data_IF_741853244118
#
_entry.id   IF_741853244118
#
_cell.length_a   1.000
_cell.length_b   1.000
_cell.length_c   1.000
_cell.angle_alpha   90.00
_cell.angle_beta   90.00
_cell.angle_gamma   90.00
#
_symmetry.space_group_name_H-M   'P 1'
#
loop_
_entity.id
_entity.type
_entity.pdbx_description
1 polymer ?
#
# COMPACT_ATOMS: atom_id res chain seq x y z
N UNK A 1 6.13 5.12 37.48
CA UNK A 1 6.24 4.84 35.99
C UNK A 1 7.84 4.78 35.62
N UNK A 2 7.99 3.41 35.16
CA UNK A 2 9.71 3.31 34.83
C UNK A 2 9.96 4.35 33.67
N UNK A 3 10.82 4.76 33.70
CA UNK A 3 11.77 5.77 32.98
C UNK A 3 11.89 4.94 31.59
N UNK A 4 12.02 5.38 30.49
CA UNK A 4 12.57 4.63 29.64
C UNK A 4 14.21 5.09 29.54
N UNK A 5 15.42 4.15 29.06
CA UNK A 5 16.78 4.54 28.97
C UNK A 5 16.63 5.42 27.72
N UNK A 6 17.42 6.70 27.79
CA UNK A 6 17.45 7.57 26.94
C UNK A 6 18.93 7.10 25.86
N UNK A 7 18.67 7.36 24.23
CA UNK A 7 19.70 6.76 23.56
C UNK A 7 21.03 6.81 24.15
N UNK A 8 21.61 7.62 25.10
CA UNK A 8 22.73 8.08 25.41
C UNK A 8 22.70 7.23 26.53
N UNK A 9 21.85 6.73 27.62
CA UNK A 9 21.94 5.36 27.90
C UNK A 9 21.91 4.04 27.81
N UNK A 10 21.26 3.93 26.46
CA UNK A 10 20.93 2.40 25.77
C UNK A 10 22.83 2.62 25.29
N UNK A 11 23.34 3.64 24.90
CA UNK A 11 24.49 3.37 24.26
C UNK A 11 25.74 2.98 25.23
N UNK A 12 25.73 3.44 26.60
CA UNK A 12 26.62 2.84 27.49
C UNK A 12 26.37 1.40 28.01
N UNK A 13 24.92 0.77 27.90
CA UNK A 13 25.12 -0.72 28.35
C UNK A 13 26.12 -1.59 27.43
N UNK A 14 26.27 -3.07 28.42
CA UNK A 14 26.72 -4.16 27.64
C UNK A 14 26.06 -4.17 26.61
N UNK A 15 26.63 -5.04 25.43
CA UNK A 15 26.06 -5.07 23.67
C UNK A 15 25.00 -5.69 23.89
N UNK A 16 24.50 -6.91 24.52
CA UNK A 16 23.28 -7.79 24.69
C UNK A 16 22.44 -6.75 25.19
N UNK A 17 22.85 -6.14 26.41
CA UNK A 17 21.16 -4.99 26.89
C UNK A 17 21.06 -3.90 26.31
N UNK A 18 21.85 -3.53 25.53
CA UNK A 18 21.44 -2.54 24.29
C UNK A 18 20.93 -3.36 23.45
N UNK A 19 21.03 -4.29 22.75
CA UNK A 19 19.85 -4.94 21.65
C UNK A 19 18.62 -5.00 22.77
N UNK A 20 18.46 -6.05 23.59
CA UNK A 20 17.07 -5.79 24.33
C UNK A 20 16.71 -4.87 24.36
N UNK A 21 17.14 -3.37 24.81
CA UNK A 21 16.37 -2.29 24.58
C UNK A 21 16.01 -1.39 23.24
N UNK A 22 17.01 -1.94 22.81
CA UNK A 22 16.59 -0.99 21.23
C UNK A 22 15.15 -1.78 20.76
N UNK A 23 15.70 -3.23 20.65
CA UNK A 23 13.95 -3.73 20.49
C UNK A 23 12.91 -3.15 21.48
N UNK A 24 12.88 -3.44 22.54
CA UNK A 24 12.05 -2.79 23.53
C UNK A 24 11.48 -1.55 23.15
N UNK A 25 12.06 -0.63 22.60
CA UNK A 25 11.86 0.62 22.43
C UNK A 25 11.26 0.92 21.07
N UNK A 26 11.48 -0.01 19.91
CA UNK A 26 10.99 -0.35 18.56
C UNK A 26 9.43 -1.15 18.77
N UNK A 27 9.34 -2.00 19.68
CA UNK A 27 8.12 -2.97 19.82
C UNK A 27 6.89 -1.67 20.37
N UNK A 28 7.93 -0.61 21.33
CA UNK A 28 6.56 -0.01 21.57
C UNK A 28 6.18 1.08 21.18
N UNK A 29 7.42 1.95 19.72
CA UNK A 29 6.66 2.55 18.64
C UNK A 29 6.13 1.91 17.85
N UNK A 30 6.19 0.63 17.55
CA UNK A 30 5.52 0.22 16.12
C UNK A 30 4.11 0.14 16.90
N UNK A 31 3.89 -0.50 18.28
CA UNK A 31 2.29 -0.53 19.16
C UNK A 31 1.98 1.32 18.99
N UNK A 32 2.70 1.90 18.99
CA UNK A 32 2.18 3.60 19.23
C UNK A 32 1.51 3.77 17.78
N UNK A 33 2.22 3.32 16.63
CA UNK A 33 2.20 3.88 15.00
C UNK A 33 1.52 2.73 14.64
N UNK A 34 0.27 1.47 15.23
CA UNK A 34 -0.45 1.10 14.85
C UNK A 34 -1.91 1.86 15.28
N UNK A 35 -1.72 2.21 16.24
CA UNK A 35 -2.59 3.06 17.14
C UNK A 35 -3.34 3.85 16.53
N UNK A 36 -2.08 4.96 15.58
CA UNK A 36 -2.19 5.90 14.91
C UNK A 36 -2.66 5.85 13.34
N UNK A 37 -2.46 4.64 13.12
CA UNK A 37 -2.72 4.48 11.58
C UNK A 37 -4.63 3.54 11.84
N UNK A 38 -5.14 3.50 13.38
CA UNK A 38 -6.28 3.18 13.21
C UNK A 38 -7.80 3.24 12.18
N UNK A 39 -7.69 4.54 11.92
CA UNK A 39 -8.08 5.11 10.85
C UNK A 39 -8.15 4.70 9.40
N UNK A 40 -6.73 4.45 8.97
CA UNK A 40 -6.80 4.05 7.88
C UNK A 40 -6.34 2.86 7.56
N UNK A 41 -6.38 2.28 8.99
CA UNK A 41 -6.16 0.55 9.09
C UNK A 41 -7.83 0.21 8.59
N UNK A 42 -8.89 1.05 9.30
CA UNK A 42 -10.24 0.62 9.12
C UNK A 42 -10.50 0.97 7.55
N UNK A 43 -10.14 2.02 6.82
CA UNK A 43 -10.43 2.35 5.27
C UNK A 43 -9.62 1.45 4.48
N UNK A 44 -8.65 0.27 4.87
CA UNK A 44 -7.80 -0.40 3.87
C UNK A 44 -8.77 -1.48 4.27
N UNK A 45 -9.25 -1.75 5.32
CA UNK A 45 -9.63 -3.13 5.61
C UNK A 45 -11.60 -3.18 4.74
N UNK A 46 -11.91 -2.22 4.15
CA UNK A 46 -12.87 -1.95 3.80
C UNK A 46 -12.88 -2.57 2.06
N UNK A 47 -11.53 -2.01 1.67
CA UNK A 47 -11.09 -2.10 0.51
C UNK A 47 -10.15 -3.54 0.37
N UNK A 48 -10.19 -4.16 1.24
CA UNK A 48 -9.61 -5.50 1.35
C UNK A 48 -9.92 -6.99 0.24
N UNK A 49 -11.47 -7.30 0.85
CA UNK A 49 -11.78 -7.40 0.09
C UNK A 49 -11.70 -7.21 -2.12
N UNK A 50 -11.70 -6.01 -2.33
CA UNK A 50 -11.24 -5.55 -3.91
C UNK A 50 -10.28 -6.13 -4.46
N UNK A 51 -9.19 -5.19 -3.28
CA UNK A 51 -7.89 -5.82 -3.44
C UNK A 51 -7.70 -6.96 -4.54
N UNK A 52 -8.03 -7.99 -2.72
CA UNK A 52 -7.59 -9.54 -3.20
C UNK A 52 -8.66 -10.21 -4.27
N UNK A 53 -9.70 -10.29 -4.60
CA UNK A 53 -10.38 -10.06 -5.83
C UNK A 53 -9.79 -9.86 -7.32
N UNK A 54 -9.07 -8.20 -6.71
CA UNK A 54 -8.01 -8.48 -8.06
C UNK A 54 -6.96 -8.96 -8.38
N UNK A 55 -6.52 -9.99 -7.51
CA UNK A 55 -5.29 -10.96 -7.26
C UNK A 55 -3.91 -10.18 -6.15
N UNK A 56 -4.32 -9.55 -5.60
CA UNK A 56 -3.32 -8.98 -4.61
C UNK A 56 -3.59 -9.10 -3.20
N UNK A 57 -2.53 -10.07 -1.87
CA UNK A 57 -2.95 -10.05 -0.72
C UNK A 57 -2.50 -8.66 0.45
N UNK A 58 -2.92 -8.54 0.74
CA UNK A 58 -1.96 -7.61 1.25
C UNK A 58 -1.60 -7.71 3.18
N UNK A 59 -0.35 -8.28 3.36
CA UNK A 59 -0.39 -9.00 4.97
C UNK A 59 0.14 -7.70 5.81
N UNK A 60 -0.12 -7.62 6.94
CA UNK A 60 0.23 -6.45 8.40
C UNK A 60 1.70 -6.28 8.66
N UNK A 61 2.58 -6.65 8.13
CA UNK A 61 3.84 -6.15 7.83
C UNK A 61 4.24 -5.86 6.45
N UNK A 62 3.48 -5.65 5.93
CA UNK A 62 3.92 -4.36 4.62
C UNK A 62 3.15 -3.46 4.61
N UNK A 63 2.44 -3.06 5.98
CA UNK A 63 1.69 -1.83 6.01
C UNK A 63 2.45 -1.12 7.09
N UNK A 64 2.79 0.08 6.39
CA UNK A 64 3.02 1.16 7.90
C UNK A 64 2.61 2.49 7.01
N UNK A 65 2.50 3.65 8.08
CA UNK A 65 1.91 5.16 8.30
C UNK A 65 2.78 5.82 7.61
N UNK A 66 2.53 7.01 6.46
CA UNK A 66 3.69 7.77 6.03
C UNK A 66 3.14 9.19 7.14
N UNK A 67 4.74 9.50 7.90
CA UNK A 67 4.86 10.51 8.49
C UNK A 67 4.63 11.77 8.03
N UNK A 68 3.23 12.14 9.08
CA UNK A 68 3.21 13.71 8.92
C UNK A 68 1.88 13.63 7.94
N UNK A 69 1.43 12.29 7.25
CA UNK A 69 0.33 12.48 6.38
C UNK A 69 -1.08 11.80 7.01
N UNK A 70 -2.25 12.51 6.95
CA UNK A 70 -3.32 11.64 7.54
C UNK A 70 -3.91 10.73 6.57
N UNK A 71 -4.45 9.60 6.96
CA UNK A 71 -5.49 8.30 6.32
C UNK A 71 -3.94 8.26 4.60
N UNK A 72 -3.08 8.24 5.62
CA UNK A 72 -1.83 7.20 4.36
C UNK A 72 -1.15 6.19 4.65
N UNK A 73 -1.46 5.21 4.27
CA UNK A 73 -0.57 4.34 4.16
C UNK A 73 0.33 3.83 3.09
N UNK A 74 1.88 3.45 3.86
CA UNK A 74 2.64 2.93 2.69
C UNK A 74 2.50 1.26 2.81
N UNK A 75 2.19 0.91 1.77
CA UNK A 75 2.36 -0.51 1.31
C UNK A 75 3.56 -1.14 0.52
N UNK A 76 4.30 -1.79 1.47
CA UNK A 76 5.65 -2.31 1.21
C UNK A 76 5.82 -3.75 0.06
N UNK A 77 6.52 -3.66 -0.87
CA UNK A 77 6.41 -5.45 -0.99
C UNK A 77 7.93 -5.78 -0.92
N UNK A 78 7.52 -6.98 -0.66
CA UNK A 78 8.95 -7.95 -0.94
C UNK A 78 9.40 -8.46 -1.89
N UNK A 79 9.40 -8.11 -2.86
CA UNK A 79 10.05 -7.78 -4.31
C UNK A 79 9.29 -7.14 -5.39
N UNK A 80 10.63 -6.85 -6.75
CA UNK A 80 9.77 -5.48 -7.61
C UNK A 80 8.91 -6.51 -8.72
N UNK A 81 8.95 -7.89 -8.36
CA UNK A 81 7.92 -8.98 -9.25
C UNK A 81 6.92 -8.18 -8.58
N UNK A 82 6.30 -7.76 -7.32
CA UNK A 82 4.99 -8.12 -6.76
C UNK A 82 4.33 -6.51 -6.78
N UNK A 83 5.30 -5.37 -6.91
CA UNK A 83 5.23 -3.97 -7.57
C UNK A 83 4.06 -3.80 -8.47
N UNK A 84 4.45 -4.51 -10.09
CA UNK A 84 3.40 -4.20 -11.03
C UNK A 84 1.79 -5.25 -10.62
N UNK A 85 2.05 -6.39 -9.85
CA UNK A 85 0.47 -7.08 -9.86
C UNK A 85 -0.30 -5.97 -8.61
N UNK A 86 0.67 -5.67 -7.35
CA UNK A 86 -0.07 -4.49 -6.00
C UNK A 86 -0.82 -3.58 -7.34
N UNK A 87 0.03 -2.81 -7.86
CA UNK A 87 -0.45 -1.79 -8.81
C UNK A 87 -2.06 -2.25 -9.52
N UNK A 88 -1.90 -3.42 -10.38
CA UNK A 88 -2.51 -3.47 -11.20
C UNK A 88 -4.05 -3.33 -10.39
N UNK A 89 -3.96 -4.62 -9.10
CA UNK A 89 -4.87 -4.65 -8.29
C UNK A 89 -5.52 -3.45 -7.35
N UNK A 90 -4.72 -2.47 -7.06
CA UNK A 90 -5.43 -1.24 -6.59
C UNK A 90 -5.71 -0.80 -7.55
N UNK A 91 -5.52 -0.68 -9.28
CA UNK A 91 -6.38 0.49 -9.96
C UNK A 91 -7.21 -0.58 -10.21
N UNK A 92 -7.61 -1.60 -10.37
CA UNK A 92 -8.97 -2.56 -10.74
C UNK A 92 -9.56 -2.42 -9.47
N UNK A 93 -9.36 -2.36 -8.21
CA UNK A 93 -10.14 -1.73 -6.98
C UNK A 93 -10.61 -0.66 -6.64
N UNK A 94 -10.50 0.22 -8.24
CA UNK A 94 -11.10 1.73 -8.37
C UNK A 94 -9.62 3.02 -7.49
N UNK A 95 -8.98 2.30 -7.20
CA UNK A 95 -7.70 3.57 -6.46
C UNK A 95 -7.53 4.45 -8.38
N UNK A 96 -7.18 5.89 -8.14
CA UNK A 96 -6.40 6.53 -8.88
C UNK A 96 -5.27 7.19 -8.39
N UNK A 97 -4.47 7.40 -9.13
CA UNK A 97 -2.85 7.73 -9.19
C UNK A 97 -3.04 9.20 -9.04
N UNK A 98 -2.69 9.87 -8.01
CA UNK A 98 -2.67 11.38 -7.63
C UNK A 98 -1.45 11.84 -7.66
N UNK A 99 -0.18 11.37 -7.37
CA UNK A 99 0.98 11.65 -7.60
C UNK A 99 1.84 10.45 -8.46
N UNK A 100 2.72 11.20 -8.55
CA UNK A 100 4.21 10.79 -9.24
C UNK A 100 5.25 11.37 -9.11
N UNK A 101 5.90 10.59 -8.03
CA UNK A 101 7.52 11.12 -8.41
C UNK A 101 8.52 11.22 -9.16
N UNK A 102 9.30 11.85 -9.52
CA UNK A 102 10.23 11.52 -10.62
C UNK A 102 11.36 10.56 -10.30
N UNK A 103 11.99 10.14 -11.15
CA UNK A 103 13.24 8.80 -11.20
C UNK A 103 12.81 8.05 -11.47
N UNK A 104 13.55 6.78 -11.51
CA UNK A 104 13.83 5.67 -11.74
C UNK A 104 12.93 5.27 -10.71
N UNK A 105 13.63 4.75 -9.18
CA UNK A 105 12.57 4.54 -8.78
C UNK A 105 11.20 5.55 -7.71
N UNK A 106 10.33 5.43 -8.20
CA UNK A 106 9.16 5.92 -7.54
C UNK A 106 8.51 5.64 -6.45
N UNK A 107 8.12 6.71 -5.81
CA UNK A 107 6.36 7.01 -4.86
C UNK A 107 5.62 7.24 -5.83
N UNK A 108 4.79 6.39 -5.77
CA UNK A 108 3.47 6.30 -6.33
C UNK A 108 2.26 6.43 -5.41
N UNK A 109 1.05 7.42 -5.20
CA UNK A 109 0.47 7.64 -4.45
C UNK A 109 -1.15 7.13 -4.98
N UNK A 110 -1.56 6.50 -4.61
CA UNK A 110 -3.08 6.08 -5.27
C UNK A 110 -4.21 6.22 -4.08
N UNK A 111 -5.47 6.96 -4.56
CA UNK A 111 -6.30 7.48 -4.17
C UNK A 111 -7.70 6.86 -3.95
N UNK A 112 -8.49 6.94 -2.82
CA UNK A 112 -9.79 5.90 -3.45
C UNK A 112 -10.30 6.62 -1.94
N UNK A 113 -11.32 7.51 -1.88
CA UNK A 113 -12.18 8.29 -1.01
C UNK A 113 -11.72 9.18 -0.33
N UNK A 114 -11.38 8.71 0.87
CA UNK A 114 -10.18 9.03 1.83
C UNK A 114 -9.08 8.72 2.38
N UNK A 115 -8.86 7.54 1.98
CA UNK A 115 -7.86 6.47 1.80
C UNK A 115 -6.72 6.94 0.47
N UNK A 116 -5.58 7.53 1.10
CA UNK A 116 -4.39 7.64 -0.19
C UNK A 116 -3.32 5.99 0.41
N UNK A 117 -3.04 5.18 -0.46
CA UNK A 117 -1.78 4.20 -0.60
C UNK A 117 -0.76 5.32 -1.10
N UNK A 118 0.61 4.65 -0.41
CA UNK A 118 1.80 5.06 -0.82
C UNK A 118 2.41 3.64 -1.48
N UNK A 119 2.96 3.09 -2.85
CA UNK A 119 4.14 2.33 -2.99
C UNK A 119 5.16 2.96 -3.57
N UNK A 120 5.93 1.96 -3.49
CA UNK A 120 7.28 2.32 -3.64
C UNK A 120 7.66 1.33 -4.98
N UNK A 121 7.83 1.64 -6.25
CA UNK A 121 8.14 0.78 -7.08
C UNK A 121 9.05 1.55 -8.39
N UNK A 122 9.66 0.38 -9.13
CA UNK A 122 10.44 1.11 -10.76
C UNK A 122 9.33 1.83 -11.43
N UNK A 123 10.12 2.51 -12.55
CA UNK A 123 9.55 3.42 -13.42
C UNK A 123 8.43 2.66 -14.63
N UNK A 124 9.57 1.49 -14.24
CA UNK A 124 8.98 0.15 -15.63
C UNK A 124 7.76 -0.78 -14.92
N UNK A 125 7.57 -0.57 -13.24
CA UNK A 125 6.98 -1.37 -12.74
C UNK A 125 5.67 -0.75 -12.57
N UNK A 126 5.60 0.40 -12.78
CA UNK A 126 3.89 1.07 -13.06
C UNK A 126 3.55 1.13 -14.48
N UNK A 127 4.56 1.76 -15.49
CA UNK A 127 4.16 1.21 -17.14
C UNK A 127 3.44 0.53 -17.28
N UNK A 128 3.64 -1.14 -17.34
CA UNK A 128 3.90 -2.60 -17.35
C UNK A 128 2.33 -2.12 -16.53
N UNK A 129 1.85 -2.01 -15.64
CA UNK A 129 0.64 -1.99 -15.13
C UNK A 129 -0.43 -1.39 -15.41
N UNK A 130 0.03 -0.03 -15.96
CA UNK A 130 -0.76 1.08 -16.83
C UNK A 130 -1.16 -0.06 -18.04
N UNK A 131 -0.15 -0.12 -18.56
CA UNK A 131 -0.42 -1.16 -20.07
C UNK A 131 -1.32 -2.08 -19.69
N UNK A 132 -1.19 -3.27 -19.01
CA UNK A 132 -2.08 -4.17 -18.65
C UNK A 132 -3.41 -3.57 -18.09
N UNK A 133 -3.67 -2.81 -17.66
CA UNK A 133 -4.94 -2.46 -17.68
C UNK A 133 -5.43 -1.57 -18.85
N UNK A 134 -4.68 -0.83 -19.76
CA UNK A 134 -5.84 -0.34 -20.99
C UNK A 134 -5.63 -1.80 -22.13
N UNK A 135 -4.79 -2.30 -22.21
CA UNK A 135 -4.55 -3.40 -22.80
C UNK A 135 -6.31 -4.81 -22.50
N UNK A 136 -6.09 -4.75 -20.98
CA UNK A 136 -7.56 -5.42 -20.67
C UNK A 136 -8.83 -4.67 -20.87
N UNK A 137 -9.14 -3.40 -20.81
CA UNK A 137 -9.92 -2.22 -21.27
C UNK A 137 -10.28 -2.48 -22.63
N UNK A 138 -9.24 -2.50 -23.87
CA UNK A 138 -9.34 -3.11 -25.15
C UNK A 138 -10.16 -4.06 -25.44
N UNK A 139 -9.87 -4.82 -24.56
CA UNK A 139 -10.64 -6.50 -25.15
C UNK A 139 -11.85 -6.71 -24.19
N UNK A 140 -12.48 -5.79 -23.82
CA UNK A 140 -14.07 -5.57 -23.34
C UNK A 140 -14.42 -6.14 -24.46
N UNK A 141 -15.63 -7.13 -24.61
CA UNK A 141 -16.21 -7.22 -25.63
C UNK A 141 -17.37 -6.13 -25.76
N UNK A 142 -17.72 -5.49 -26.77
CA UNK A 142 -18.73 -4.90 -27.30
C UNK A 142 -20.30 -5.55 -26.92
N UNK A 143 -20.97 -4.41 -26.44
CA UNK A 143 -22.32 -5.32 -25.31
C UNK A 143 -23.00 -5.46 -27.03
N UNK A 144 -23.40 -6.94 -26.98
CA UNK A 144 -24.42 -7.60 -28.08
C UNK A 144 -25.65 -6.40 -28.22
N UNK A 145 -25.44 -5.94 -29.66
CA UNK A 145 -26.67 -5.22 -30.13
C UNK A 145 -27.74 -5.99 -29.64
N UNK A 146 -28.81 -6.05 -29.02
CA UNK A 146 -30.29 -6.77 -29.32
C UNK A 146 -30.65 -6.11 -30.20
N UNK A 147 -30.81 -7.08 -31.64
CA UNK A 147 -31.51 -7.29 -33.04
C UNK A 147 -32.85 -8.23 -32.66
N UNK A 148 -33.50 -6.76 -31.63
CA UNK A 148 -34.94 -7.33 -31.68
C UNK A 148 -35.35 -6.94 -33.32
N UNK A 149 -35.32 -8.06 -34.02
CA UNK A 149 -35.91 -8.05 -35.32
C UNK A 149 -37.45 -8.41 -34.77
N UNK A 150 -38.35 -7.31 -35.28
CA UNK A 150 -39.79 -7.33 -35.46
C UNK A 150 -40.58 -8.03 -36.91
N UNK A 151 -40.52 -8.91 -36.76
CA UNK A 151 -41.57 -9.69 -37.71
C UNK A 151 -42.92 -10.05 -37.05
N UNK A 152 -44.17 -8.94 -37.10
CA UNK A 152 -45.06 -9.06 -38.34
C UNK A 152 -45.47 -9.91 -38.19
#
# INVERSE_FOLDING_TARGET
MVKNPTHKDIMAMPLVKQVMAAEEYRHRARLQEIKQMGASLALLEGEHANIKAAGYTIYADNVSPVFGKRQTLRISTYSAYAEPTLTKALLIAGFTIVERDKGDLRVVQFKKGRLTVQVFMSAQSLEQAEQAIAAASAQAPAPAANVSEAAA
#
